data_IF_824755253732
#
_entry.id   IF_824755253732
#
_cell.length_a   1.000
_cell.length_b   1.000
_cell.length_c   1.000
_cell.angle_alpha   90.00
_cell.angle_beta   90.00
_cell.angle_gamma   90.00
#
_symmetry.space_group_name_H-M   'P 1'
#
loop_
_entity.id
_entity.type
_entity.pdbx_description
1 polymer ?
#
# COMPACT_ATOMS: atom_id res chain seq x y z
N UNK A 1 -10.00 -5.62 -48.57
CA UNK A 1 -9.94 -4.15 -47.27
C UNK A 1 -9.92 -5.47 -46.48
N UNK A 2 -8.39 -5.75 -46.13
CA UNK A 2 -7.96 -6.61 -44.71
C UNK A 2 -7.84 -5.38 -44.11
N UNK A 3 -8.66 -5.32 -42.50
CA UNK A 3 -8.11 -4.24 -41.65
C UNK A 3 -7.04 -5.06 -40.78
N UNK A 4 -5.67 -4.50 -40.74
CA UNK A 4 -4.91 -5.26 -40.02
C UNK A 4 -5.43 -4.64 -38.27
N UNK A 5 -5.72 -5.47 -37.75
CA UNK A 5 -5.99 -5.24 -36.22
C UNK A 5 -4.42 -5.28 -35.51
N UNK A 6 -3.37 -4.21 -35.49
CA UNK A 6 -2.34 -4.48 -34.40
C UNK A 6 -2.64 -5.08 -33.26
N UNK A 7 -1.67 -5.89 -32.83
CA UNK A 7 -2.43 -6.83 -31.57
C UNK A 7 -1.41 -5.59 -30.50
N UNK A 8 -1.95 -5.16 -29.65
CA UNK A 8 -1.22 -4.42 -28.66
C UNK A 8 -0.24 -5.22 -27.95
N UNK A 9 0.75 -4.75 -27.21
CA UNK A 9 1.92 -5.83 -26.51
C UNK A 9 0.85 -6.49 -25.58
N UNK A 10 1.27 -8.15 -25.60
CA UNK A 10 0.62 -8.92 -24.92
C UNK A 10 1.92 -9.63 -23.80
N UNK A 11 1.99 -7.96 -23.10
CA UNK A 11 2.66 -8.29 -21.81
C UNK A 11 2.51 -9.33 -20.68
N UNK A 12 2.54 -10.38 -20.91
CA UNK A 12 2.38 -11.95 -20.41
C UNK A 12 3.25 -10.84 -18.52
N UNK A 13 2.58 -10.45 -17.62
CA UNK A 13 3.02 -9.91 -16.83
C UNK A 13 2.89 -10.88 -15.58
N UNK A 14 3.76 -12.14 -15.59
CA UNK A 14 3.85 -13.39 -14.46
C UNK A 14 4.38 -12.64 -13.22
N UNK A 15 3.50 -11.88 -12.13
CA UNK A 15 2.98 -11.45 -11.28
C UNK A 15 4.25 -12.65 -10.07
N UNK A 16 4.40 -13.62 -9.97
CA UNK A 16 4.08 -14.80 -9.47
C UNK A 16 6.00 -15.44 -9.93
N UNK A 17 6.03 -15.22 -11.01
CA UNK A 17 7.42 -15.92 -11.01
C UNK A 17 8.65 -15.06 -10.80
N UNK A 18 9.10 -14.88 -9.72
CA UNK A 18 9.98 -14.77 -8.59
C UNK A 18 10.38 -15.88 -8.95
N UNK A 19 12.10 -16.17 -9.70
CA UNK A 19 12.59 -17.14 -9.94
C UNK A 19 13.22 -18.11 -8.47
N UNK A 20 13.70 -19.59 -8.43
CA UNK A 20 13.63 -20.05 -7.46
C UNK A 20 14.96 -19.37 -6.62
N UNK A 21 15.03 -18.32 -6.35
CA UNK A 21 16.06 -17.27 -5.21
C UNK A 21 15.20 -16.76 -4.48
N UNK A 22 15.65 -16.42 -3.23
CA UNK A 22 15.31 -15.79 -2.06
C UNK A 22 15.33 -14.33 -2.50
N UNK A 23 14.34 -14.19 -3.17
CA UNK A 23 13.42 -12.59 -3.04
C UNK A 23 13.20 -11.99 -1.83
N UNK A 24 13.98 -10.93 -1.52
CA UNK A 24 13.35 -9.97 -0.21
C UNK A 24 12.15 -9.48 -0.84
N UNK A 25 11.10 -9.76 0.54
CA UNK A 25 9.66 -8.68 -0.15
C UNK A 25 9.60 -7.63 1.23
N UNK A 26 8.74 -6.54 1.29
CA UNK A 26 8.36 -6.19 2.52
C UNK A 26 7.56 -5.55 1.92
N UNK A 27 6.04 -5.56 2.88
CA UNK A 27 4.73 -5.16 2.62
C UNK A 27 4.95 -3.80 3.74
N UNK A 28 3.61 -2.89 3.22
CA UNK A 28 3.61 -2.12 4.29
C UNK A 28 1.86 -2.14 4.13
N UNK A 29 1.45 -2.11 5.31
CA UNK A 29 0.02 -2.34 5.81
C UNK A 29 -0.58 -1.48 6.54
N UNK A 30 -1.41 -0.70 5.99
CA UNK A 30 -2.30 0.84 6.24
C UNK A 30 -3.66 0.52 6.94
N UNK A 31 -3.86 0.61 7.85
CA UNK A 31 -5.73 0.99 8.32
C UNK A 31 -6.25 2.26 8.64
N UNK A 32 -7.01 2.94 8.14
CA UNK A 32 -7.64 3.92 9.14
C UNK A 32 -8.72 4.10 8.62
N UNK A 33 -9.45 3.01 10.26
CA UNK A 33 -11.06 2.79 10.52
C UNK A 33 -11.95 3.93 10.95
N UNK A 34 -10.87 5.51 11.44
CA UNK A 34 -11.28 6.01 12.25
C UNK A 34 -12.20 6.31 13.57
N UNK A 35 -11.94 5.51 14.74
CA UNK A 35 -12.86 4.74 15.62
C UNK A 35 -13.74 6.02 16.34
N UNK A 36 -14.61 5.73 16.68
CA UNK A 36 -15.25 6.64 17.55
C UNK A 36 -15.90 8.21 16.56
N UNK A 37 -15.61 8.08 15.56
CA UNK A 37 -16.09 9.31 14.72
C UNK A 37 -17.13 8.96 14.09
N UNK A 38 -17.66 10.13 13.19
CA UNK A 38 -18.86 9.53 12.43
C UNK A 38 -18.10 9.15 11.20
N UNK A 39 -17.19 9.14 10.56
CA UNK A 39 -16.71 8.35 9.63
C UNK A 39 -15.89 7.12 9.78
N UNK A 40 -16.46 6.56 11.00
CA UNK A 40 -15.99 5.14 11.12
C UNK A 40 -16.15 4.24 10.23
N UNK A 41 -15.40 3.39 9.58
CA UNK A 41 -15.25 1.99 8.56
C UNK A 41 -14.91 0.93 9.63
N UNK A 42 -15.24 0.15 10.10
CA UNK A 42 -15.16 -0.78 10.99
C UNK A 42 -14.91 -2.31 9.98
N UNK A 43 -15.19 -1.99 8.79
CA UNK A 43 -14.99 -3.14 7.29
C UNK A 43 -13.19 -3.48 7.14
N UNK A 44 -12.74 -1.58 7.31
CA UNK A 44 -11.36 -1.38 7.40
C UNK A 44 -10.27 -2.64 7.80
N UNK A 45 -10.66 -2.62 8.94
CA UNK A 45 -9.94 -3.55 10.37
C UNK A 45 -10.11 -4.96 9.74
N UNK A 46 -10.78 -5.70 8.93
CA UNK A 46 -11.05 -6.50 9.08
C UNK A 46 -10.54 -7.23 7.71
N UNK A 47 -10.39 -6.24 6.82
CA UNK A 47 -9.96 -6.20 5.51
C UNK A 47 -8.27 -6.62 5.92
N UNK A 48 -7.86 -5.36 6.46
CA UNK A 48 -6.13 -5.39 6.99
C UNK A 48 -5.72 -6.48 7.67
N UNK A 49 -6.74 -6.86 8.53
CA UNK A 49 -6.46 -8.43 9.29
C UNK A 49 -6.11 -9.25 8.61
N UNK A 50 -7.07 -9.30 7.34
CA UNK A 50 -6.71 -10.49 6.61
C UNK A 50 -5.35 -10.47 5.59
N UNK A 51 -5.29 -9.19 5.52
CA UNK A 51 -3.67 -8.65 4.81
C UNK A 51 -2.12 -9.38 5.25
N UNK A 52 -2.60 -8.78 6.47
CA UNK A 52 -1.37 -8.66 8.09
C UNK A 52 -1.26 -10.47 8.23
N UNK A 53 -2.24 -11.33 7.90
CA UNK A 53 -2.44 -12.97 8.28
C UNK A 53 -1.54 -13.21 7.05
N UNK A 54 -2.17 -13.26 5.27
CA UNK A 54 -1.58 -13.80 4.54
C UNK A 54 -0.36 -13.49 4.08
N UNK A 55 0.18 -11.74 3.99
CA UNK A 55 1.26 -11.75 3.72
C UNK A 55 2.72 -12.47 3.86
N UNK A 56 2.54 -12.49 5.81
CA UNK A 56 3.52 -13.49 5.95
C UNK A 56 4.00 -14.22 5.41
N UNK A 57 2.92 -15.60 5.01
CA UNK A 57 2.97 -16.81 4.86
C UNK A 57 3.25 -16.72 3.18
N UNK A 58 3.35 -15.59 2.41
CA UNK A 58 3.61 -15.14 1.16
C UNK A 58 5.07 -14.88 1.11
N UNK A 59 6.02 -15.09 2.49
CA UNK A 59 6.93 -14.40 2.65
C UNK A 59 7.36 -13.23 2.81
N UNK A 60 6.26 -12.26 2.81
CA UNK A 60 6.70 -10.97 3.32
C UNK A 60 7.12 -10.25 4.78
N UNK A 61 7.88 -9.63 4.82
CA UNK A 61 7.72 -8.40 6.01
C UNK A 61 7.24 -7.68 6.12
N UNK A 62 6.12 -7.64 7.26
CA UNK A 62 4.86 -6.93 6.89
C UNK A 62 5.26 -5.67 8.10
N UNK A 63 5.24 -4.47 7.51
CA UNK A 63 4.91 -3.53 8.46
C UNK A 63 3.18 -2.80 8.32
N UNK A 64 2.57 -2.60 9.99
CA UNK A 64 1.30 -2.58 10.16
C UNK A 64 1.38 -1.31 10.77
N UNK A 65 0.36 -0.15 10.28
CA UNK A 65 0.36 1.02 10.42
C UNK A 65 -1.42 0.72 10.40
N UNK A 66 -2.10 1.38 12.33
CA UNK A 66 -3.16 0.83 12.43
C UNK A 66 -3.83 2.12 13.54
N UNK A 67 -5.02 2.58 13.59
CA UNK A 67 -5.73 3.13 14.48
C UNK A 67 -6.39 2.61 15.40
N UNK A 68 -7.06 0.95 15.17
CA UNK A 68 -7.87 0.63 15.62
C UNK A 68 -7.61 -0.03 16.56
N UNK A 69 -6.46 -0.02 17.54
CA UNK A 69 -5.62 -0.24 18.97
C UNK A 69 -4.82 0.29 19.02
N UNK A 70 -4.43 0.13 20.13
CA UNK A 70 -3.11 0.76 20.83
C UNK A 70 -1.41 0.22 20.73
N UNK A 71 -1.46 -0.94 20.21
CA UNK A 71 -0.26 -1.11 20.54
C UNK A 71 0.29 -1.22 19.10
N UNK A 72 0.09 -0.93 18.07
CA UNK A 72 0.39 -0.55 16.57
C UNK A 72 0.84 0.91 16.79
N UNK A 73 1.73 1.21 15.75
CA UNK A 73 1.68 2.54 15.11
C UNK A 73 0.68 3.54 14.49
N UNK A 74 0.01 4.49 14.94
CA UNK A 74 -1.22 5.24 14.56
C UNK A 74 -1.19 5.54 12.78
N UNK A 75 -2.28 5.79 11.90
CA UNK A 75 -1.54 5.64 9.94
C UNK A 75 -1.58 7.42 10.32
N UNK A 76 -1.13 8.27 10.78
CA UNK A 76 -1.23 9.28 10.68
C UNK A 76 -0.09 9.75 9.24
N UNK A 77 -0.58 10.91 8.42
CA UNK A 77 0.21 11.05 7.48
C UNK A 77 1.61 11.66 7.48
N UNK A 78 2.14 11.42 8.60
CA UNK A 78 3.63 11.42 8.89
C UNK A 78 4.39 10.56 8.95
N UNK A 79 3.45 9.31 9.79
CA UNK A 79 3.55 8.04 9.86
C UNK A 79 3.66 7.64 8.27
N UNK A 80 2.95 7.44 7.58
CA UNK A 80 2.23 6.81 6.41
C UNK A 80 3.31 7.19 5.46
N UNK A 81 3.98 8.61 5.53
CA UNK A 81 4.39 8.68 4.38
C UNK A 81 5.69 8.58 4.76
N UNK A 82 6.55 8.51 5.99
CA UNK A 82 7.59 7.95 6.47
C UNK A 82 8.05 6.14 6.04
N UNK A 83 7.02 5.45 6.30
CA UNK A 83 7.24 4.06 5.91
C UNK A 83 6.91 3.43 4.75
N UNK A 84 6.21 4.45 3.58
CA UNK A 84 6.79 4.51 2.09
C UNK A 84 8.07 5.15 1.70
N UNK A 85 8.23 5.86 2.26
CA UNK A 85 9.46 6.55 1.70
C UNK A 85 10.59 5.60 2.15
N UNK A 86 10.67 4.55 3.31
CA UNK A 86 11.33 3.22 3.57
C UNK A 86 11.11 2.88 2.80
N UNK A 87 10.50 2.28 2.64
CA UNK A 87 10.09 1.20 1.27
C UNK A 87 10.64 1.46 -0.21
N UNK A 88 10.10 2.46 -0.28
CA UNK A 88 10.50 2.78 -1.32
C UNK A 88 12.35 3.00 -2.02
N UNK A 89 12.92 3.35 -0.66
CA UNK A 89 14.54 3.55 -0.19
C UNK A 89 15.22 2.40 -0.16
N UNK A 90 14.71 1.33 0.76
CA UNK A 90 14.92 0.05 0.41
C UNK A 90 14.62 -0.59 -0.89
N UNK A 91 13.77 -0.79 -1.49
CA UNK A 91 13.35 -1.07 -2.53
C UNK A 91 14.77 -0.71 -3.98
N UNK A 92 14.88 0.18 -4.02
CA UNK A 92 15.87 1.38 -4.40
C UNK A 92 17.37 0.85 -4.26
N UNK A 93 17.83 -0.01 -3.35
CA UNK A 93 18.92 -0.27 -2.79
C UNK A 93 19.53 -1.53 -3.84
N UNK A 94 18.62 -2.18 -4.11
CA UNK A 94 18.87 -3.53 -4.67
C UNK A 94 17.87 -4.28 -5.90
N UNK A 95 18.24 -4.50 -7.20
CA UNK A 95 17.48 -4.80 -7.60
C UNK A 95 16.81 -6.41 -7.22
N UNK A 96 15.49 -7.05 -7.92
CA UNK A 96 14.66 -7.88 -7.62
C UNK A 96 13.93 -8.39 -6.12
N UNK A 97 14.14 -7.02 -5.96
CA UNK A 97 13.24 -6.80 -4.69
C UNK A 97 11.74 -6.43 -4.56
N UNK A 98 11.32 -7.09 -3.84
CA UNK A 98 9.26 -6.85 -3.69
C UNK A 98 8.82 -5.83 -3.13
N UNK A 99 8.06 -4.73 -3.65
CA UNK A 99 7.43 -4.41 -2.42
C UNK A 99 6.03 -4.18 -2.65
N UNK A 100 4.87 -4.21 -1.20
CA UNK A 100 3.44 -4.70 -1.19
C UNK A 100 3.59 -3.26 -0.60
N UNK A 101 1.95 -2.35 -1.08
CA UNK A 101 1.41 -1.29 -0.32
C UNK A 101 0.10 -2.02 -0.66
N UNK A 102 -0.87 -2.01 0.89
CA UNK A 102 -2.36 -2.14 1.10
C UNK A 102 -2.92 -1.16 1.77
N UNK A 103 -3.65 -0.53 1.19
CA UNK A 103 -4.64 0.80 1.88
C UNK A 103 -5.96 0.47 2.55
N UNK A 104 -7.00 0.77 3.52
CA UNK A 104 -7.72 0.39 3.85
C UNK A 104 -8.48 1.40 4.94
N UNK A 105 -8.64 2.54 3.92
CA UNK A 105 -9.70 3.20 4.38
C UNK A 105 -10.75 4.56 3.84
N UNK A 106 -10.58 5.94 4.16
CA UNK A 106 -11.58 6.63 3.36
C UNK A 106 -10.81 7.57 2.11
N UNK A 107 -11.36 7.63 1.20
CA UNK A 107 -10.49 8.37 -0.31
C UNK A 107 -11.30 9.89 -0.26
N UNK A 108 -10.81 10.84 -0.39
CA UNK A 108 -11.98 12.21 -1.02
C UNK A 108 -10.79 12.53 -2.18
N UNK A 109 -11.53 13.64 -2.51
CA UNK A 109 -10.91 14.45 -3.20
C UNK A 109 -10.53 15.72 -2.90
N UNK A 110 -9.56 16.89 -3.19
CA UNK A 110 -9.45 17.89 -2.73
C UNK A 110 -9.21 18.62 -3.78
N UNK A 111 -9.84 19.71 -4.26
CA UNK A 111 -9.66 20.59 -5.42
C UNK A 111 -8.36 21.24 -5.02
N UNK A 112 -7.31 21.56 -6.56
CA UNK A 112 -6.20 22.09 -6.06
C UNK A 112 -6.00 23.44 -5.77
N UNK A 113 -7.17 24.41 -5.48
CA UNK A 113 -7.19 26.03 -5.06
C UNK A 113 -7.20 25.33 -3.40
N UNK A 114 -7.65 24.36 -2.96
CA UNK A 114 -7.35 24.12 -1.51
C UNK A 114 -6.27 23.23 -0.77
N UNK A 115 -5.52 22.22 -1.68
CA UNK A 115 -4.57 22.08 -1.49
C UNK A 115 -3.20 22.82 -0.92
N UNK A 116 -3.43 23.74 -1.84
CA UNK A 116 -2.00 25.44 -1.46
C UNK A 116 -1.62 25.25 -0.23
N UNK A 117 -3.02 25.35 0.12
CA UNK A 117 -3.14 25.77 2.00
C UNK A 117 -3.92 24.54 2.94
N UNK A 118 -3.54 22.94 2.73
CA UNK A 118 -4.41 22.03 3.05
C UNK A 118 -3.38 21.71 3.45
N UNK A 119 -3.77 20.70 5.09
CA UNK A 119 -2.94 19.76 5.71
C UNK A 119 -2.56 18.25 4.70
N UNK A 120 -2.73 18.12 3.79
CA UNK A 120 -2.98 17.07 2.93
C UNK A 120 -1.53 17.31 2.07
N UNK A 121 -1.17 18.64 2.01
CA UNK A 121 0.06 18.73 0.84
C UNK A 121 1.20 18.23 1.03
N UNK A 122 1.89 16.95 0.05
CA UNK A 122 2.68 16.32 0.61
C UNK A 122 4.54 17.29 0.30
N UNK A 123 4.69 18.06 0.95
CA UNK A 123 5.93 18.58 0.55
C UNK A 123 7.07 17.88 0.07
#
# INVERSE_FOLDING_TARGET
MTDQSAAGPTTNFNYLKTGAGKTERKALCICCSYPGTQLALPGCVRDQAAMVDMLPKQGYDVTFLTDGDNYHEKPTKANIVREMKKLCAWLSEKEGRQGWISYSGHGAQVPDDEIQNSPCRIK
#
